data_IF_760217591418
#
_entry.id   IF_760217591418
#
_cell.length_a   1.000
_cell.length_b   1.000
_cell.length_c   1.000
_cell.angle_alpha   90.00
_cell.angle_beta   90.00
_cell.angle_gamma   90.00
#
_symmetry.space_group_name_H-M   'P 1'
#
loop_
_entity.id
_entity.type
_entity.pdbx_description
1 polymer ?
#
# COMPACT_ATOMS: atom_id res chain seq x y z
N UNK A 1 -4.55 -7.97 -29.19
CA UNK A 1 -2.81 -8.39 -28.66
C UNK A 1 -2.59 -6.54 -27.94
N UNK A 2 -3.22 -6.11 -27.24
CA UNK A 2 -2.85 -4.46 -26.58
C UNK A 2 -2.20 -4.73 -25.93
N UNK A 3 -1.07 -5.28 -25.52
CA UNK A 3 0.33 -5.42 -24.50
C UNK A 3 1.54 -4.87 -24.60
N UNK A 4 1.59 -3.67 -25.47
CA UNK A 4 2.38 -2.61 -25.44
C UNK A 4 2.93 -1.39 -25.12
N UNK A 5 1.72 -1.49 -24.13
CA UNK A 5 2.14 0.36 -23.18
C UNK A 5 1.82 -0.20 -21.76
N UNK A 6 2.27 -1.76 -21.35
CA UNK A 6 1.43 -2.31 -20.37
C UNK A 6 2.17 -2.38 -19.43
N UNK A 7 3.62 -2.54 -19.15
CA UNK A 7 4.82 -3.56 -18.73
C UNK A 7 4.38 -2.52 -16.78
N UNK A 8 4.68 -1.30 -16.91
CA UNK A 8 4.42 -0.91 -15.72
C UNK A 8 2.82 -0.73 -14.97
N UNK A 9 1.96 -1.03 -15.76
CA UNK A 9 0.53 -1.56 -15.18
C UNK A 9 0.40 -2.93 -14.93
N UNK A 10 1.38 -3.97 -15.49
CA UNK A 10 1.27 -5.04 -15.33
C UNK A 10 2.09 -5.19 -13.97
N UNK A 11 3.00 -4.92 -13.32
CA UNK A 11 2.89 -4.82 -12.35
C UNK A 11 2.42 -4.81 -11.24
N UNK A 12 1.94 -3.08 -11.65
CA UNK A 12 0.68 -3.24 -10.41
C UNK A 12 -0.66 -4.00 -10.81
N UNK A 13 -1.24 -4.29 -11.78
CA UNK A 13 -2.35 -5.20 -11.59
C UNK A 13 -1.47 -6.30 -10.96
N UNK A 14 -0.71 -7.26 -11.45
CA UNK A 14 -0.17 -8.43 -11.19
C UNK A 14 -0.55 -8.10 -9.36
N UNK A 15 0.35 -6.82 -8.73
CA UNK A 15 0.38 -6.67 -7.38
C UNK A 15 -1.37 -6.86 -6.50
N UNK A 16 -2.30 -6.14 -7.36
CA UNK A 16 -3.54 -6.53 -7.29
C UNK A 16 -4.06 -7.82 -7.13
N UNK A 17 -4.44 -8.08 -8.34
CA UNK A 17 -4.62 -9.61 -8.45
C UNK A 17 -3.79 -11.08 -7.70
N UNK A 18 -2.80 -10.73 -7.72
CA UNK A 18 -1.97 -12.15 -6.53
C UNK A 18 -1.19 -11.33 -5.24
N UNK A 19 -1.30 -10.39 -4.92
CA UNK A 19 -0.79 -9.82 -3.81
C UNK A 19 0.32 -10.38 -3.40
N UNK A 20 1.38 -10.43 -3.97
CA UNK A 20 2.83 -10.89 -2.94
C UNK A 20 3.42 -10.02 -2.60
N UNK A 21 3.56 -10.40 -1.90
CA UNK A 21 3.95 -10.17 -0.17
C UNK A 21 5.23 -10.36 -0.18
N UNK A 22 6.27 -9.77 0.70
CA UNK A 22 7.29 -10.48 1.54
C UNK A 22 7.08 -11.38 2.61
N UNK A 23 7.33 -12.27 2.56
CA UNK A 23 7.15 -13.39 3.36
C UNK A 23 8.65 -13.20 4.79
N UNK A 24 8.30 -13.30 5.86
CA UNK A 24 9.16 -13.24 6.95
C UNK A 24 10.16 -11.72 7.28
N UNK A 25 8.89 -11.01 7.22
CA UNK A 25 9.00 -9.49 7.57
C UNK A 25 8.58 -9.54 8.65
N UNK A 26 8.36 -8.66 9.67
CA UNK A 26 8.05 -7.97 10.90
C UNK A 26 7.69 -6.59 11.08
N UNK A 27 6.50 -6.05 11.02
CA UNK A 27 5.44 -5.15 10.71
C UNK A 27 6.48 -3.71 11.58
N UNK A 28 7.11 -3.01 11.51
CA UNK A 28 7.89 -2.00 12.84
C UNK A 28 6.65 -0.73 13.13
N UNK A 29 5.31 -1.47 12.34
CA UNK A 29 4.42 -0.74 13.15
C UNK A 29 3.27 -1.56 13.40
N UNK A 30 2.43 -1.02 14.60
CA UNK A 30 1.48 -1.43 15.17
C UNK A 30 0.28 -1.61 14.58
N UNK A 31 -0.06 -0.74 13.98
CA UNK A 31 -1.32 -0.72 13.11
C UNK A 31 -1.32 -1.84 11.88
N UNK A 32 -0.06 -2.36 11.68
CA UNK A 32 -0.27 -3.38 10.19
C UNK A 32 -0.11 -4.52 11.02
N UNK A 33 -0.51 -5.59 9.85
CA UNK A 33 0.00 -6.98 10.35
C UNK A 33 1.16 -7.32 9.52
N UNK A 34 2.07 -8.13 9.63
CA UNK A 34 3.06 -8.61 9.61
C UNK A 34 2.78 -9.00 7.60
N UNK A 35 2.01 -9.51 7.33
CA UNK A 35 1.19 -10.14 6.08
C UNK A 35 1.22 -8.50 5.36
N UNK A 36 0.37 -7.37 5.57
CA UNK A 36 0.15 -6.07 4.99
C UNK A 36 1.72 -5.48 4.93
N UNK A 37 2.79 -5.61 6.06
CA UNK A 37 4.06 -5.15 5.91
C UNK A 37 4.83 -5.87 4.75
N UNK A 38 4.69 -7.15 4.89
CA UNK A 38 5.08 -8.08 3.34
C UNK A 38 4.92 -7.52 1.96
N UNK A 39 3.27 -6.94 2.08
CA UNK A 39 3.07 -6.46 0.43
C UNK A 39 3.79 -4.92 0.36
N UNK A 40 3.82 -4.07 1.58
CA UNK A 40 4.33 -2.34 1.48
C UNK A 40 6.38 -2.78 1.29
N UNK A 41 6.87 -4.16 1.54
CA UNK A 41 7.84 -3.83 1.27
C UNK A 41 8.54 -4.12 -0.01
N UNK A 42 7.08 -5.58 -0.45
CA UNK A 42 7.53 -6.01 -1.93
C UNK A 42 7.44 -4.56 -2.92
N UNK A 43 5.95 -3.92 -2.47
CA UNK A 43 5.50 -2.49 -3.23
C UNK A 43 6.85 -1.46 -3.66
N UNK A 44 7.48 -1.43 -2.29
CA UNK A 44 8.55 -0.48 -1.79
C UNK A 44 9.88 -0.81 -2.58
N UNK A 45 9.79 -2.22 -3.60
CA UNK A 45 10.60 -2.44 -4.16
C UNK A 45 10.68 -2.27 -5.62
N UNK A 46 9.40 -1.24 -6.12
CA UNK A 46 9.09 -1.12 -7.38
C UNK A 46 9.49 0.72 -7.11
N UNK A 47 9.97 0.95 -8.01
CA UNK A 47 10.31 1.80 -8.87
C UNK A 47 9.25 3.22 -8.50
N UNK A 48 8.15 2.78 -8.72
CA UNK A 48 6.90 3.91 -8.10
C UNK A 48 6.68 4.16 -7.00
N UNK A 49 6.98 3.25 -6.11
CA UNK A 49 6.69 3.13 -4.62
C UNK A 49 7.78 2.94 -3.81
N UNK A 50 8.89 3.66 -4.32
CA UNK A 50 10.31 3.85 -3.26
C UNK A 50 10.41 4.58 -2.36
N UNK A 51 10.45 3.80 -1.34
CA UNK A 51 10.70 4.73 0.06
C UNK A 51 9.23 4.45 0.78
N UNK A 52 8.06 4.36 0.28
CA UNK A 52 6.49 3.82 0.83
C UNK A 52 7.01 3.36 2.37
N UNK A 53 7.91 2.30 2.25
CA UNK A 53 7.79 2.01 3.78
C UNK A 53 8.83 2.43 4.50
N UNK A 54 10.13 2.96 4.31
CA UNK A 54 10.56 4.58 5.03
C UNK A 54 9.70 5.24 5.51
N UNK A 55 8.46 5.96 4.60
CA UNK A 55 7.29 6.78 5.02
C UNK A 55 6.16 6.42 5.84
N UNK A 56 5.81 5.36 5.73
CA UNK A 56 5.04 4.75 6.38
C UNK A 56 5.97 4.56 8.30
N UNK A 57 6.94 4.32 7.98
CA UNK A 57 8.08 3.89 9.71
C UNK A 57 7.77 5.55 9.96
N UNK A 58 8.33 6.23 9.36
CA UNK A 58 8.95 8.18 9.62
C UNK A 58 7.38 8.54 10.03
N UNK A 59 6.19 8.35 9.06
CA UNK A 59 4.98 8.54 9.44
C UNK A 59 3.75 7.88 9.88
N UNK A 60 4.56 6.88 10.78
CA UNK A 60 3.22 6.19 11.31
C UNK A 60 2.05 6.60 11.86
N UNK A 61 2.01 7.41 12.94
CA UNK A 61 1.08 7.92 13.17
C UNK A 61 -0.04 8.56 12.31
N UNK A 62 0.36 8.75 11.20
CA UNK A 62 -0.34 9.68 9.99
C UNK A 62 -0.66 8.49 9.16
N UNK A 63 -0.13 7.78 8.83
CA UNK A 63 -0.76 6.84 8.13
C UNK A 63 -1.28 5.75 8.99
N UNK A 64 -1.43 5.72 10.17
CA UNK A 64 -2.80 5.05 11.25
C UNK A 64 -3.50 5.78 11.01
N UNK A 65 -3.79 6.92 11.44
CA UNK A 65 -5.25 7.72 11.04
C UNK A 65 -5.68 7.78 10.08
N UNK A 66 -4.73 7.77 8.81
CA UNK A 66 -5.39 7.12 7.59
C UNK A 66 -6.04 6.04 7.58
N UNK A 67 -5.67 5.14 7.73
CA UNK A 67 -5.94 3.62 8.17
C UNK A 67 -7.59 3.68 8.67
N UNK A 68 -7.67 4.29 10.20
CA UNK A 68 -8.69 4.15 11.27
C UNK A 68 -9.27 5.08 10.49
N UNK A 69 -8.84 6.55 9.86
CA UNK A 69 -9.96 6.99 9.24
C UNK A 69 -10.77 6.59 8.03
N UNK A 70 -11.93 6.16 8.43
CA UNK A 70 -13.31 5.50 7.61
C UNK A 70 -14.03 6.86 6.34
N UNK A 71 -13.59 7.98 6.74
CA UNK A 71 -14.25 8.76 5.47
C UNK A 71 -13.72 9.33 4.87
N UNK A 72 -13.64 8.76 3.43
CA UNK A 72 -12.39 9.10 2.50
C UNK A 72 -12.61 10.32 1.70
N UNK A 73 -14.13 11.17 2.00
CA UNK A 73 -14.34 12.37 1.49
C UNK A 73 -13.25 13.61 1.87
N UNK A 74 -12.49 13.29 3.01
CA UNK A 74 -11.98 14.56 3.29
C UNK A 74 -10.11 14.43 3.58
N UNK A 75 -9.82 12.98 3.17
CA UNK A 75 -8.86 12.76 3.91
C UNK A 75 -7.76 12.57 2.67
N UNK A 76 -7.23 13.51 2.00
CA UNK A 76 -6.27 13.31 0.98
C UNK A 76 -4.68 12.43 1.27
N UNK A 77 -4.72 11.53 0.53
CA UNK A 77 -3.25 10.66 0.63
C UNK A 77 -2.12 11.65 1.38
N UNK A 78 -1.19 11.13 1.89
CA UNK A 78 -0.50 12.05 2.67
C UNK A 78 0.44 12.31 1.29
N UNK A 79 0.86 13.84 1.22
CA UNK A 79 2.01 14.74 1.25
C UNK A 79 2.17 13.93 -0.71
N UNK A 80 2.93 13.23 -0.92
CA UNK A 80 4.17 12.55 -2.06
C UNK A 80 2.88 11.22 -2.80
N UNK A 81 2.12 10.65 -2.05
CA UNK A 81 1.40 9.85 -2.99
C UNK A 81 0.13 9.96 -3.20
N UNK A 82 -0.52 11.41 -2.99
CA UNK A 82 -1.59 12.57 -3.53
C UNK A 82 -1.54 12.43 -4.90
N UNK A 83 -0.27 12.63 -5.60
CA UNK A 83 -0.13 13.04 -7.08
C UNK A 83 0.21 11.51 -7.76
N UNK A 84 0.03 9.90 -7.02
CA UNK A 84 0.04 8.95 -7.94
C UNK A 84 -0.96 8.61 -8.59
N UNK A 85 -1.32 8.02 -9.10
CA UNK A 85 -2.24 7.39 -10.46
C UNK A 85 -3.12 6.34 -9.42
N UNK A 86 -4.20 6.49 -10.04
CA UNK A 86 -5.28 5.76 -9.26
C UNK A 86 -5.16 4.21 -8.79
N UNK A 87 -4.50 3.47 -9.67
CA UNK A 87 -3.80 2.43 -9.82
C UNK A 87 -3.28 2.29 -8.80
N UNK A 88 -1.69 3.42 -8.67
CA UNK A 88 -0.91 2.89 -7.83
C UNK A 88 -1.68 3.66 -6.54
N UNK A 89 -2.60 4.03 -6.21
CA UNK A 89 -2.91 4.24 -4.52
C UNK A 89 -4.02 3.18 -4.60
N UNK A 90 -4.74 2.27 -5.36
CA UNK A 90 -5.03 0.67 -5.27
C UNK A 90 -4.33 -0.06 -4.62
N UNK A 91 -2.85 0.04 -5.09
CA UNK A 91 -1.87 -1.08 -4.48
C UNK A 91 -1.79 -0.82 -3.21
N UNK A 92 -1.73 0.87 -2.68
CA UNK A 92 -1.06 1.06 -1.66
C UNK A 92 -2.28 1.07 -0.48
N UNK A 93 -3.29 1.06 -0.75
CA UNK A 93 -4.57 0.65 -0.47
C UNK A 93 -5.37 -0.58 0.16
N UNK A 94 -4.72 -1.75 -1.10
CA UNK A 94 -5.05 -2.98 -0.80
C UNK A 94 -3.67 -3.31 0.11
N UNK A 95 -2.55 -2.86 0.53
CA UNK A 95 -1.77 -3.04 2.15
C UNK A 95 -2.43 -2.59 2.84
N UNK A 96 -2.70 -1.42 2.88
CA UNK A 96 -3.32 -1.05 4.23
C UNK A 96 -4.91 -1.74 4.31
N UNK A 97 -5.68 -1.90 3.79
CA UNK A 97 -7.43 -2.25 4.14
C UNK A 97 -7.38 -3.36 4.07
N UNK A 98 -6.05 -4.55 3.39
CA UNK A 98 -6.15 -5.98 4.07
C UNK A 98 -6.06 -6.21 5.43
N UNK A 99 -5.68 -4.75 6.47
CA UNK A 99 -6.01 -5.04 8.29
C UNK A 99 -7.04 -4.85 8.19
N UNK A 100 -8.03 -3.91 7.81
CA UNK A 100 -9.60 -3.71 7.57
C UNK A 100 -10.23 -4.95 7.98
N UNK A 101 -9.99 -5.91 6.86
CA UNK A 101 -10.96 -7.42 6.82
C UNK A 101 -10.45 -8.09 8.27
N UNK A 102 -9.80 -7.56 9.34
CA UNK A 102 -9.69 -8.32 10.70
C UNK A 102 -10.20 -7.51 11.51
N UNK A 103 -10.80 -6.66 11.42
CA UNK A 103 -11.71 -5.64 12.60
C UNK A 103 -13.27 -5.49 12.54
N UNK A 104 -13.35 -6.63 11.81
CA UNK A 104 -14.61 -6.73 12.14
C UNK A 104 -15.37 -8.64 12.33
N UNK A 105 -14.51 -8.54 14.03
CA UNK A 105 -15.91 -9.50 14.70
C UNK A 105 -16.11 -8.60 15.82
#
# INVERSE_FOLDING_TARGET
ILLQSNEIQSNELDFLLRYPYTPNVTSPVEFLSNTSWGGIKYLSGMEDFQNLDRDIEGAAKRWRNFVESETPEKEKFPQEWKNKSALQRLCILRCLRLDRMTYGI
#
